data_IF_519309085752
#
_entry.id   IF_519309085752
#
_cell.length_a   1.000
_cell.length_b   1.000
_cell.length_c   1.000
_cell.angle_alpha   90.00
_cell.angle_beta   90.00
_cell.angle_gamma   90.00
#
_symmetry.space_group_name_H-M   'P 1'
#
loop_
_entity.id
_entity.type
_entity.pdbx_description
1 polymer ?
#
# COMPACT_ATOMS: atom_id res chain seq x y z
N UNK A 1 -6.54 -16.35 69.97
CA UNK A 1 -7.56 -15.59 69.13
C UNK A 1 -6.48 -15.69 68.06
N UNK A 2 -7.11 -16.43 67.03
CA UNK A 2 -6.64 -16.75 65.35
C UNK A 2 -7.40 -16.19 64.57
N UNK A 3 -7.01 -15.43 63.40
CA UNK A 3 -7.29 -15.07 62.02
C UNK A 3 -8.19 -13.52 61.70
N UNK A 4 -7.34 -12.37 61.64
CA UNK A 4 -7.99 -11.44 61.02
C UNK A 4 -6.88 -10.89 59.77
N UNK A 5 -5.83 -11.59 59.96
CA UNK A 5 -4.63 -11.10 58.59
C UNK A 5 -5.26 -12.17 57.24
N UNK A 6 -6.00 -12.53 56.75
CA UNK A 6 -6.29 -13.64 55.75
C UNK A 6 -7.40 -13.03 55.14
N UNK A 7 -8.03 -11.48 54.92
CA UNK A 7 -8.96 -10.91 54.42
C UNK A 7 -8.02 -9.73 53.21
N UNK A 8 -6.70 -9.44 53.61
CA UNK A 8 -6.28 -8.56 52.52
C UNK A 8 -5.71 -8.93 51.37
N UNK A 9 -4.92 -10.28 51.43
CA UNK A 9 -4.46 -11.01 50.31
C UNK A 9 -5.24 -11.23 49.24
N UNK A 10 -6.81 -11.89 49.77
CA UNK A 10 -7.81 -12.14 48.46
C UNK A 10 -8.12 -10.76 47.48
N UNK A 11 -8.07 -9.63 48.12
CA UNK A 11 -8.27 -8.59 47.34
C UNK A 11 -7.20 -8.18 46.22
N UNK A 12 -5.73 -8.80 46.52
CA UNK A 12 -4.79 -8.26 45.61
C UNK A 12 -4.47 -9.10 44.12
N UNK A 13 -5.54 -10.17 44.63
CA UNK A 13 -5.33 -11.65 43.33
C UNK A 13 -6.93 -10.96 42.34
N UNK A 14 -7.92 -10.54 42.78
CA UNK A 14 -8.53 -10.52 42.58
C UNK A 14 -8.73 -9.15 41.03
N UNK A 15 -7.89 -8.46 41.64
CA UNK A 15 -7.79 -7.20 41.07
C UNK A 15 -6.87 -7.67 39.78
N UNK A 16 -5.67 -8.53 39.86
CA UNK A 16 -4.73 -8.87 38.64
C UNK A 16 -5.50 -10.06 37.87
N UNK A 17 -6.39 -10.32 38.33
CA UNK A 17 -6.83 -11.61 37.35
C UNK A 17 -7.73 -10.62 36.12
N UNK A 18 -8.48 -9.68 36.33
CA UNK A 18 -9.21 -8.85 36.00
C UNK A 18 -8.24 -8.45 34.84
N UNK A 19 -7.22 -7.88 35.09
CA UNK A 19 -6.40 -6.95 34.49
C UNK A 19 -6.03 -8.00 33.01
N UNK A 20 -5.33 -9.44 33.74
CA UNK A 20 -5.39 -10.21 32.31
C UNK A 20 -6.33 -10.73 31.43
N UNK A 21 -7.63 -10.56 31.45
CA UNK A 21 -9.08 -10.78 30.98
C UNK A 21 -8.65 -9.77 29.47
N UNK A 22 -8.35 -8.51 29.79
CA UNK A 22 -8.65 -7.36 29.56
C UNK A 22 -7.41 -7.25 28.30
N UNK A 23 -6.46 -7.76 28.59
CA UNK A 23 -5.40 -7.80 27.62
C UNK A 23 -5.42 -8.62 26.54
N UNK A 24 -6.47 -9.26 26.28
CA UNK A 24 -6.49 -10.84 25.33
C UNK A 24 -7.76 -9.91 24.06
N UNK A 25 -7.98 -9.24 24.63
CA UNK A 25 -9.31 -8.36 23.53
C UNK A 25 -8.81 -7.40 22.44
N UNK A 26 -7.83 -7.60 21.98
CA UNK A 26 -7.45 -6.68 20.61
C UNK A 26 -7.80 -7.02 19.24
N UNK A 27 -9.34 -5.91 19.50
CA UNK A 27 -9.55 -6.56 17.99
C UNK A 27 -9.09 -6.22 16.58
N UNK A 28 -8.95 -7.41 15.94
CA UNK A 28 -8.18 -7.33 14.61
C UNK A 28 -8.81 -7.10 13.61
N UNK A 29 -9.00 -5.39 13.35
CA UNK A 29 -9.69 -4.84 12.52
C UNK A 29 -9.22 -5.61 11.19
N UNK A 30 -9.62 -5.43 10.09
CA UNK A 30 -9.83 -6.37 9.03
C UNK A 30 -8.92 -4.50 8.27
N UNK A 31 -7.64 -4.70 7.80
CA UNK A 31 -6.72 -3.95 7.20
C UNK A 31 -7.43 -3.47 5.72
N UNK A 32 -8.13 -2.33 5.74
CA UNK A 32 -8.75 -1.68 4.27
C UNK A 32 -7.81 -0.99 2.87
N UNK A 33 -8.05 -1.66 2.29
CA UNK A 33 -7.34 -1.59 1.25
C UNK A 33 -7.65 -0.27 0.45
N UNK A 34 -6.86 0.96 0.29
CA UNK A 34 -6.78 2.20 -0.32
C UNK A 34 -7.15 1.94 -1.82
N UNK A 35 -8.81 2.39 -2.50
CA UNK A 35 -8.86 1.95 -3.25
C UNK A 35 -8.45 3.48 -4.11
N UNK A 36 -7.82 3.81 -4.79
CA UNK A 36 -7.28 5.05 -5.73
C UNK A 36 -8.15 4.94 -6.68
N UNK A 37 -9.63 6.50 -6.56
CA UNK A 37 -10.38 6.64 -8.03
C UNK A 37 -9.17 7.55 -8.96
N UNK A 38 -9.03 6.75 -9.87
CA UNK A 38 -8.20 7.34 -11.10
C UNK A 38 -9.08 8.48 -11.85
N UNK A 39 -8.73 9.94 -12.04
CA UNK A 39 -9.65 10.66 -12.87
C UNK A 39 -9.62 10.06 -14.21
N UNK A 40 -10.67 10.29 -15.16
CA UNK A 40 -10.68 9.84 -16.82
C UNK A 40 -9.74 10.88 -17.36
N UNK A 41 -8.65 10.10 -17.98
CA UNK A 41 -8.36 10.80 -18.79
C UNK A 41 -8.80 11.15 -20.18
N UNK A 42 -8.62 12.47 -20.77
CA UNK A 42 -9.16 12.40 -22.13
C UNK A 42 -8.77 11.36 -22.95
N UNK A 43 -9.36 11.42 -24.03
CA UNK A 43 -9.13 10.95 -25.40
C UNK A 43 -8.10 11.23 -25.92
N UNK A 44 -7.26 10.59 -26.73
CA UNK A 44 -6.09 11.45 -27.67
C UNK A 44 -4.97 12.03 -26.97
N UNK A 45 -4.81 11.64 -25.25
CA UNK A 45 -3.78 11.96 -24.73
C UNK A 45 -2.15 11.27 -24.99
N UNK A 46 -1.39 12.29 -24.98
CA UNK A 46 0.18 11.59 -25.35
C UNK A 46 0.24 11.18 -24.19
N UNK A 47 1.22 9.26 -24.34
CA UNK A 47 2.37 8.87 -23.11
C UNK A 47 3.23 9.60 -23.45
N UNK A 48 4.22 9.81 -22.89
CA UNK A 48 5.72 10.35 -22.36
C UNK A 48 6.17 9.52 -21.47
N UNK A 49 7.03 8.10 -21.94
CA UNK A 49 7.92 7.25 -21.27
C UNK A 49 9.59 7.20 -21.43
N UNK A 50 10.07 7.56 -20.20
CA UNK A 50 11.31 7.46 -19.95
C UNK A 50 12.02 6.97 -19.39
N UNK A 51 13.13 6.12 -19.53
CA UNK A 51 13.90 5.05 -18.51
C UNK A 51 15.16 4.56 -19.26
N UNK A 52 15.95 3.78 -18.48
CA UNK A 52 17.50 3.33 -18.89
C UNK A 52 17.42 2.45 -20.09
N UNK A 53 16.43 1.53 -19.71
CA UNK A 53 16.32 0.52 -20.69
C UNK A 53 14.42 -0.10 -20.88
N UNK A 54 14.09 -0.60 -21.72
CA UNK A 54 13.17 -0.82 -22.49
C UNK A 54 13.11 -2.54 -22.95
N UNK A 55 12.33 -3.61 -22.62
CA UNK A 55 12.49 -4.86 -22.61
C UNK A 55 11.10 -5.43 -23.05
N UNK A 56 11.24 -5.93 -24.01
CA UNK A 56 10.12 -6.05 -25.11
C UNK A 56 9.89 -7.87 -24.73
N UNK A 57 9.30 -8.09 -24.61
CA UNK A 57 8.81 -9.77 -24.30
C UNK A 57 7.43 -9.56 -25.57
N UNK A 58 7.71 -10.52 -26.39
CA UNK A 58 6.58 -11.20 -27.73
C UNK A 58 5.93 -12.25 -27.40
N UNK A 59 6.36 -12.84 -26.56
CA UNK A 59 5.87 -14.16 -26.04
C UNK A 59 4.63 -13.98 -24.85
N UNK A 60 5.37 -13.50 -24.19
CA UNK A 60 4.06 -13.17 -22.54
C UNK A 60 3.56 -11.13 -23.15
N UNK A 61 3.58 -10.56 -24.42
CA UNK A 61 2.95 -9.63 -24.45
C UNK A 61 3.36 -8.37 -23.82
N UNK A 62 4.27 -8.44 -22.55
CA UNK A 62 4.85 -7.63 -22.30
C UNK A 62 5.88 -6.07 -22.95
N UNK A 63 5.95 -5.14 -21.71
CA UNK A 63 6.85 -4.16 -22.30
C UNK A 63 7.48 -3.76 -20.49
N UNK A 64 8.66 -3.81 -20.54
CA UNK A 64 9.18 -3.80 -19.24
C UNK A 64 10.43 -2.34 -19.40
N UNK A 65 9.62 -1.41 -18.68
CA UNK A 65 10.65 -0.36 -18.10
C UNK A 65 11.33 -0.73 -17.17
N UNK A 66 12.75 -0.21 -16.92
CA UNK A 66 13.54 -0.14 -16.03
C UNK A 66 14.87 0.92 -15.91
N UNK A 67 14.97 1.65 -14.46
CA UNK A 67 16.17 2.25 -14.42
C UNK A 67 15.84 3.40 -14.21
N UNK A 68 14.53 4.02 -13.23
CA UNK A 68 14.57 5.69 -13.14
C UNK A 68 13.01 5.77 -14.04
N UNK A 69 12.44 5.28 -14.10
CA UNK A 69 10.94 5.29 -14.89
C UNK A 69 10.32 6.48 -14.95
N UNK A 70 10.00 7.23 -15.47
CA UNK A 70 8.83 8.21 -15.62
C UNK A 70 8.04 8.09 -16.91
N UNK A 71 7.26 8.30 -16.27
CA UNK A 71 5.68 8.59 -16.84
C UNK A 71 4.98 10.02 -17.27
N UNK A 72 4.52 10.12 -18.18
CA UNK A 72 4.04 11.41 -17.91
C UNK A 72 2.50 11.16 -18.90
N UNK A 73 1.23 11.19 -18.58
CA UNK A 73 0.03 10.80 -19.34
C UNK A 73 -1.28 11.36 -18.70
N UNK A 74 -1.70 12.53 -19.15
CA UNK A 74 -2.76 12.71 -19.48
C UNK A 74 -2.95 13.82 -17.98
N UNK A 75 -1.66 14.53 -17.45
CA UNK A 75 -1.73 15.06 -16.74
C UNK A 75 -1.35 14.54 -15.40
N UNK A 76 -0.92 13.07 -15.36
CA UNK A 76 -0.73 12.21 -14.28
C UNK A 76 1.03 12.53 -14.69
N UNK A 77 1.35 12.01 -13.44
CA UNK A 77 3.00 11.96 -13.19
C UNK A 77 3.72 10.70 -12.68
N UNK A 78 4.22 9.48 -13.01
CA UNK A 78 4.44 8.59 -12.64
C UNK A 78 6.39 8.65 -12.56
N UNK A 79 6.76 8.07 -11.10
CA UNK A 79 8.26 7.85 -10.92
C UNK A 79 8.13 6.06 -10.51
N UNK A 80 9.15 5.54 -11.05
CA UNK A 80 9.12 3.99 -10.24
C UNK A 80 10.63 3.39 -10.58
N UNK A 81 10.90 2.63 -9.82
CA UNK A 81 12.84 1.97 -10.51
C UNK A 81 11.92 1.24 -11.72
N UNK A 82 10.87 0.06 -11.62
CA UNK A 82 10.65 -0.43 -12.42
C UNK A 82 9.27 -0.58 -13.15
N UNK A 83 8.32 -0.69 -14.16
CA UNK A 83 7.52 -0.61 -14.60
C UNK A 83 7.11 -1.33 -15.48
N UNK A 84 5.72 -2.37 -15.86
CA UNK A 84 5.38 -3.60 -16.46
C UNK A 84 4.23 -3.29 -17.45
N UNK A 85 4.01 -3.24 -18.47
CA UNK A 85 2.84 -2.87 -19.14
C UNK A 85 2.56 -4.26 -19.97
N UNK A 86 1.50 -4.82 -19.67
CA UNK A 86 1.00 -6.25 -20.54
C UNK A 86 -0.32 -5.34 -21.54
N UNK A 87 0.19 -5.92 -22.37
CA UNK A 87 -0.61 -5.49 -23.73
C UNK A 87 -1.97 -5.81 -23.88
N UNK A 88 -1.88 -7.47 -23.55
CA UNK A 88 -3.17 -8.44 -23.77
C UNK A 88 -4.42 -7.18 -22.68
N UNK A 89 -4.21 -6.98 -21.38
CA UNK A 89 -5.17 -6.60 -20.21
C UNK A 89 -5.25 -5.18 -20.36
N UNK A 90 -3.92 -4.28 -20.88
CA UNK A 90 -3.93 -2.93 -20.96
C UNK A 90 -3.38 -2.66 -19.41
N UNK A 91 -2.70 -2.97 -18.85
CA UNK A 91 -2.82 -3.18 -17.60
C UNK A 91 -1.28 -2.90 -17.18
N UNK A 92 -0.61 -1.70 -16.28
CA UNK A 92 0.43 -1.38 -16.12
C UNK A 92 0.35 -1.64 -14.36
N UNK A 93 1.41 -1.93 -14.23
CA UNK A 93 2.19 -2.31 -12.52
C UNK A 93 3.57 -1.51 -12.03
N UNK A 94 3.56 -0.38 -11.74
CA UNK A 94 5.08 -0.06 -11.10
C UNK A 94 5.49 -0.62 -9.89
N UNK A 95 6.32 -0.57 -9.92
CA UNK A 95 6.90 -1.10 -8.59
C UNK A 95 8.40 -0.47 -8.43
N UNK A 96 8.75 -0.72 -6.64
CA UNK A 96 9.92 0.41 -6.35
C UNK A 96 10.28 1.81 -6.54
N UNK A 97 10.28 2.44 -5.13
CA UNK A 97 9.82 3.49 -4.74
C UNK A 97 8.87 4.59 -5.53
N UNK A 98 7.68 3.53 -5.65
CA UNK A 98 7.01 4.61 -6.72
C UNK A 98 5.95 5.66 -6.40
N UNK A 99 6.21 6.70 -7.16
CA UNK A 99 5.49 7.94 -6.82
C UNK A 99 4.74 8.29 -7.77
N UNK A 100 3.37 8.71 -7.39
CA UNK A 100 2.43 8.65 -8.81
C UNK A 100 1.94 10.54 -8.25
N UNK A 101 1.64 11.36 -9.09
CA UNK A 101 1.08 12.77 -8.74
C UNK A 101 0.24 12.55 -9.82
N UNK A 102 -0.92 12.42 -9.76
CA UNK A 102 -2.85 12.85 -10.37
C UNK A 102 -2.89 14.30 -11.16
N UNK A 103 -3.37 14.52 -11.42
CA UNK A 103 -3.73 16.03 -12.91
C UNK A 103 -4.15 16.85 -11.35
N UNK A 104 -4.91 16.12 -10.38
CA UNK A 104 -4.85 17.54 -9.15
C UNK A 104 -3.98 17.76 -8.47
N UNK A 105 -3.14 17.15 -8.72
CA UNK A 105 -1.90 17.26 -7.31
C UNK A 105 -1.68 16.51 -6.76
N UNK A 106 -2.48 15.21 -6.42
CA UNK A 106 -2.65 14.35 -5.50
C UNK A 106 -1.47 13.73 -5.29
N UNK A 107 -0.74 13.49 -4.67
CA UNK A 107 0.65 12.50 -4.88
C UNK A 107 0.48 11.56 -4.26
N UNK A 108 0.94 10.22 -4.20
CA UNK A 108 0.96 8.53 -3.58
C UNK A 108 2.00 8.05 -4.09
N UNK A 109 2.38 7.70 -2.83
CA UNK A 109 3.48 6.80 -2.75
C UNK A 109 3.53 5.62 -2.27
N UNK A 110 4.42 4.70 -2.62
CA UNK A 110 4.70 3.11 -2.00
C UNK A 110 6.17 2.86 -1.47
N UNK A 111 5.98 1.97 -1.01
CA UNK A 111 7.51 1.80 -0.19
C UNK A 111 7.52 0.46 -1.08
#
# INVERSE_FOLDING_TARGET
>A
MRSHRQAGLARLYGATALACLFAFAVPTAPAQAQTIVAKPIPSGSQMLLAADTLVYDNDKHTVTAVGGVQIDYGGNKLVAQRVVYNRDTKRLVASGAVELINSDGTKINSD
#
